data_IF_201392673278
#
_entry.id   IF_201392673278
#
_cell.length_a   1.000
_cell.length_b   1.000
_cell.length_c   1.000
_cell.angle_alpha   90.00
_cell.angle_beta   90.00
_cell.angle_gamma   90.00
#
_symmetry.space_group_name_H-M   'P 1'
#
loop_
_entity.id
_entity.type
_entity.pdbx_description
1 polymer ?
#
# COMPACT_ATOMS: atom_id res chain seq x y z
N UNK A 1 -8.61 17.26 21.90
CA UNK A 1 -7.75 16.58 21.07
C UNK A 1 -7.88 15.93 20.29
N UNK A 2 -6.86 17.08 18.76
CA UNK A 2 -7.87 15.96 17.19
C UNK A 2 -6.68 14.81 17.20
N UNK A 3 -6.99 13.79 16.88
CA UNK A 3 -5.94 12.73 16.35
C UNK A 3 -5.58 13.25 14.97
N UNK A 4 -4.49 13.42 14.51
CA UNK A 4 -4.15 13.13 13.30
C UNK A 4 -5.02 12.54 12.28
N UNK A 5 -4.97 12.97 11.11
CA UNK A 5 -5.62 11.95 9.97
C UNK A 5 -4.62 10.77 9.53
N UNK A 6 -5.06 9.53 9.25
CA UNK A 6 -3.99 8.75 8.61
C UNK A 6 -3.84 8.82 7.88
N UNK A 7 -2.59 8.64 7.32
CA UNK A 7 -2.08 9.14 6.58
C UNK A 7 -1.22 7.78 5.35
N UNK A 8 -1.76 8.39 4.32
CA UNK A 8 -1.90 6.44 3.18
C UNK A 8 -0.77 7.18 1.90
N UNK A 9 0.20 5.89 1.45
CA UNK A 9 0.96 6.32 0.76
C UNK A 9 0.81 5.31 -0.38
N UNK A 10 0.56 5.46 -1.54
CA UNK A 10 -0.42 4.69 -2.47
C UNK A 10 1.13 4.51 -3.78
N UNK A 11 1.83 3.34 -3.90
CA UNK A 11 2.90 3.31 -4.71
C UNK A 11 2.71 1.96 -5.38
N UNK A 12 3.17 2.41 -6.97
CA UNK A 12 3.42 1.27 -7.88
C UNK A 12 5.11 0.73 -8.02
N UNK A 13 5.50 -0.39 -7.12
CA UNK A 13 6.59 -0.97 -7.43
C UNK A 13 6.91 -1.58 -8.83
N UNK A 14 8.29 -1.27 -9.19
CA UNK A 14 8.63 -1.74 -10.38
C UNK A 14 8.55 -1.30 -11.76
N UNK A 15 8.80 -1.77 -12.53
CA UNK A 15 8.61 -0.93 -14.00
C UNK A 15 7.12 -0.83 -14.84
N UNK A 16 5.97 -1.46 -14.25
CA UNK A 16 4.63 -1.50 -14.27
C UNK A 16 4.44 -0.07 -14.83
N UNK A 17 3.94 0.93 -16.11
CA UNK A 17 3.39 1.86 -16.29
C UNK A 17 1.67 2.10 -15.82
N UNK A 18 1.10 0.90 -15.48
CA UNK A 18 -0.17 0.84 -15.72
C UNK A 18 -0.73 1.52 -14.21
N UNK A 19 -0.95 3.14 -14.12
CA UNK A 19 -1.06 3.53 -13.12
C UNK A 19 -2.64 4.11 -12.79
N UNK A 20 -3.27 3.92 -13.81
CA UNK A 20 -4.78 4.59 -13.62
C UNK A 20 -5.60 3.92 -12.36
N UNK A 21 -5.70 3.19 -12.20
CA UNK A 21 -5.92 2.55 -10.63
C UNK A 21 -5.54 2.98 -9.45
N UNK A 22 -4.15 2.95 -9.44
CA UNK A 22 -3.43 3.07 -8.61
C UNK A 22 -3.49 5.05 -8.12
N UNK A 23 -3.81 5.80 -9.10
CA UNK A 23 -4.42 6.73 -9.17
C UNK A 23 -6.18 7.31 -8.73
N UNK A 24 -7.25 6.21 -9.22
CA UNK A 24 -8.16 6.08 -8.53
C UNK A 24 -8.10 5.94 -7.03
N UNK A 25 -7.57 4.59 -6.79
CA UNK A 25 -7.35 4.27 -5.58
C UNK A 25 -6.75 6.03 -4.67
N UNK A 26 -5.71 6.52 -4.54
CA UNK A 26 -5.28 7.95 -4.43
C UNK A 26 -6.89 8.64 -3.82
N UNK A 27 -6.93 9.32 -4.94
CA UNK A 27 -8.38 9.77 -5.01
C UNK A 27 -8.98 9.45 -4.26
N UNK A 28 -9.44 7.95 -4.43
CA UNK A 28 -10.72 7.98 -3.33
C UNK A 28 -10.54 7.91 -1.78
N UNK A 29 -9.12 7.88 -1.58
CA UNK A 29 -8.97 8.13 -0.33
C UNK A 29 -8.52 9.46 -0.02
N UNK A 30 -8.15 10.23 -0.51
CA UNK A 30 -8.26 11.91 -0.33
C UNK A 30 -9.50 11.92 -0.25
N UNK A 31 -10.90 11.78 -1.14
CA UNK A 31 -11.71 12.07 -0.73
C UNK A 31 -12.64 11.92 0.82
N UNK A 32 -11.87 10.44 1.13
CA UNK A 32 -12.46 9.69 2.08
C UNK A 32 -11.91 10.57 3.96
N UNK A 33 -10.68 11.46 3.49
CA UNK A 33 -10.63 12.39 4.41
C UNK A 33 -8.95 12.14 4.77
N UNK A 34 -8.57 11.40 4.20
CA UNK A 34 -7.17 10.42 4.91
C UNK A 34 -5.74 11.72 4.26
N UNK A 35 -4.66 11.88 4.62
CA UNK A 35 -3.77 12.34 3.83
C UNK A 35 -3.18 11.43 3.20
N UNK A 36 -2.97 11.70 1.85
CA UNK A 36 -2.48 10.75 0.96
C UNK A 36 -1.44 11.34 0.01
N UNK A 37 -0.14 10.30 -0.31
CA UNK A 37 0.96 10.31 -0.88
C UNK A 37 0.91 9.46 -1.88
N UNK A 38 0.82 9.98 -2.87
CA UNK A 38 0.81 9.44 -4.61
C UNK A 38 2.54 9.61 -5.03
N UNK A 39 2.89 8.26 -4.86
CA UNK A 39 4.56 8.44 -5.22
C UNK A 39 4.71 8.27 -6.98
N UNK A 40 3.75 7.55 -7.74
CA UNK A 40 3.49 7.34 -9.12
C UNK A 40 4.18 6.01 -9.46
N UNK A 41 4.70 6.16 -11.18
CA UNK A 41 4.96 4.71 -11.50
C UNK A 41 6.46 4.57 -10.83
N UNK A 42 6.96 4.14 -11.81
CA UNK A 42 8.51 2.97 -11.66
C UNK A 42 9.06 3.01 -10.35
N UNK A 43 8.71 2.97 -9.45
CA UNK A 43 9.40 2.91 -8.17
C UNK A 43 9.77 2.00 -7.25
N UNK A 44 11.41 1.75 -7.28
CA UNK A 44 12.13 0.39 -6.16
C UNK A 44 11.27 0.28 -5.35
N UNK A 45 11.28 -1.07 -4.48
CA UNK A 45 10.80 -0.75 -3.22
C UNK A 45 11.42 -0.44 -2.39
N UNK A 46 13.00 -0.10 -2.60
CA UNK A 46 13.95 1.08 -1.61
C UNK A 46 13.64 2.30 -1.65
N UNK A 47 12.90 2.61 -2.45
CA UNK A 47 12.61 4.12 -2.86
C UNK A 47 11.08 4.41 -2.00
N UNK A 48 10.43 3.10 -2.08
CA UNK A 48 9.20 3.08 -1.16
C UNK A 48 9.11 2.91 -0.15
N UNK A 49 9.88 2.39 0.05
CA UNK A 49 9.90 2.14 1.83
C UNK A 49 10.87 3.37 2.52
N UNK A 50 11.82 3.64 1.73
CA UNK A 50 12.28 4.91 2.03
C UNK A 50 11.43 6.21 2.61
N UNK A 51 10.69 6.49 1.20
CA UNK A 51 9.70 7.45 1.07
C UNK A 51 8.44 7.71 2.36
N UNK A 52 8.34 5.74 2.46
CA UNK A 52 7.01 5.32 3.57
C UNK A 52 7.70 6.20 4.62
N UNK A 53 9.10 5.61 5.29
CA UNK A 53 9.42 6.61 6.52
C UNK A 53 9.75 7.83 6.67
N UNK A 54 10.39 8.31 5.65
CA UNK A 54 10.16 9.35 5.62
C UNK A 54 9.03 10.71 6.25
N UNK A 55 7.88 10.39 5.05
CA UNK A 55 6.53 10.75 5.13
C UNK A 55 5.92 10.27 6.52
N UNK A 56 6.41 9.14 7.06
CA UNK A 56 5.54 8.94 8.33
C UNK A 56 4.46 8.46 8.26
N UNK A 57 4.39 7.49 7.22
CA UNK A 57 3.10 6.87 6.87
C UNK A 57 2.46 6.52 7.57
N UNK A 58 1.05 5.45 7.78
CA UNK A 58 0.46 4.94 8.45
C UNK A 58 0.21 3.54 7.76
N UNK A 59 0.12 3.75 6.67
CA UNK A 59 -0.19 2.58 5.32
C UNK A 59 0.26 2.92 4.46
N UNK A 60 0.91 1.84 3.58
CA UNK A 60 1.23 1.63 2.23
C UNK A 60 0.55 0.87 1.50
N UNK A 61 -0.20 1.30 0.32
CA UNK A 61 -1.27 0.67 -0.35
C UNK A 61 -0.21 0.54 -2.00
N UNK A 62 0.05 -1.01 -2.39
CA UNK A 62 0.95 -1.19 -3.50
C UNK A 62 0.16 -1.59 -4.26
N UNK A 63 -0.01 -1.66 -5.77
CA UNK A 63 -0.71 -1.57 -6.62
C UNK A 63 0.19 -2.36 -7.57
N UNK A 64 0.06 -3.60 -8.40
CA UNK A 64 1.17 -4.25 -9.51
C UNK A 64 -0.09 -4.83 -10.40
N UNK A 65 0.01 -4.52 -11.79
CA UNK A 65 -0.30 -5.42 -12.67
C UNK A 65 0.18 -5.96 -13.51
N UNK A 66 1.72 -6.43 -13.28
CA UNK A 66 2.84 -6.82 -14.14
C UNK A 66 3.02 -8.19 -14.13
N UNK A 67 2.87 -8.68 -12.77
CA UNK A 67 2.92 -10.30 -11.95
C UNK A 67 3.93 -10.27 -11.39
N UNK A 68 5.07 -8.72 -11.01
CA UNK A 68 5.92 -9.12 -9.97
C UNK A 68 5.71 -8.63 -8.40
N UNK A 69 4.44 -8.82 -8.22
CA UNK A 69 3.79 -8.48 -6.91
C UNK A 69 4.49 -9.56 -6.02
N UNK A 70 4.81 -10.58 -6.54
CA UNK A 70 5.65 -11.96 -5.59
C UNK A 70 6.98 -11.59 -4.85
N UNK A 71 7.52 -10.80 -5.80
CA UNK A 71 8.79 -10.31 -5.27
C UNK A 71 8.42 -8.52 -5.04
N UNK A 72 8.08 -7.90 -5.22
CA UNK A 72 8.38 -6.75 -5.00
C UNK A 72 7.37 -6.08 -3.73
N UNK A 73 6.55 -6.56 -3.39
CA UNK A 73 5.52 -6.45 -2.44
C UNK A 73 6.52 -7.48 -1.05
N UNK A 74 6.75 -8.15 -1.11
CA UNK A 74 7.48 -9.00 0.03
C UNK A 74 8.86 -7.85 0.32
N UNK A 75 9.29 -7.83 -0.43
CA UNK A 75 10.55 -6.31 -0.46
C UNK A 75 9.92 -5.26 0.51
N UNK A 76 9.44 -4.61 0.28
CA UNK A 76 8.74 -3.49 0.81
C UNK A 76 8.62 -3.79 2.20
N UNK A 77 7.69 -4.56 2.75
CA UNK A 77 8.12 -5.18 3.88
C UNK A 77 8.78 -5.31 4.69
N UNK A 78 10.06 -6.22 4.06
CA UNK A 78 11.50 -6.52 4.60
C UNK A 78 11.84 -5.37 5.13
N UNK A 79 11.99 -4.19 3.73
CA UNK A 79 13.09 -3.18 3.80
C UNK A 79 12.54 -2.11 5.35
N UNK A 80 10.85 -2.18 5.21
CA UNK A 80 10.18 -1.93 6.24
C UNK A 80 11.22 -1.85 7.86
N UNK A 81 11.11 -3.42 7.90
CA UNK A 81 11.28 -4.26 8.71
C UNK A 81 12.81 -4.02 9.29
N UNK A 82 13.99 -4.20 8.38
CA UNK A 82 14.75 -3.83 8.86
C UNK A 82 15.16 -2.39 9.24
N UNK A 83 14.27 -1.29 8.98
CA UNK A 83 14.48 0.16 9.21
C UNK A 83 13.38 0.62 10.25
N UNK A 84 12.93 -0.60 11.17
CA UNK A 84 12.66 -0.56 12.54
C UNK A 84 11.32 0.43 12.32
N UNK A 85 10.80 0.06 10.91
CA UNK A 85 9.32 0.57 10.45
C UNK A 85 7.89 -0.80 10.54
N UNK A 86 8.04 -1.49 10.94
CA UNK A 86 7.78 -2.71 10.46
C UNK A 86 6.13 -2.49 11.43
N UNK A 87 5.50 -1.38 11.84
CA UNK A 87 4.70 -0.98 12.47
C UNK A 87 3.81 -0.18 11.47
N UNK A 88 4.13 -0.31 9.95
CA UNK A 88 3.35 0.60 9.22
C UNK A 88 2.70 -0.89 8.35
N UNK A 89 1.47 -0.30 8.15
CA UNK A 89 0.81 -1.78 7.75
C UNK A 89 1.18 -1.36 6.08
N UNK A 90 0.79 -2.65 5.50
CA UNK A 90 1.08 -2.82 4.43
C UNK A 90 -0.06 -3.47 3.60
N UNK A 91 -0.64 -2.92 2.26
CA UNK A 91 -1.38 -3.51 1.99
C UNK A 91 -1.74 -4.04 0.18
N UNK A 92 -2.11 -4.62 -0.35
CA UNK A 92 -1.15 -4.92 -2.06
C UNK A 92 -2.88 -4.82 -2.92
N UNK A 93 -2.63 -4.43 -3.81
CA UNK A 93 -3.53 -4.47 -5.21
C UNK A 93 -3.31 -4.86 -6.35
N UNK A 94 -4.25 -4.82 -7.28
CA UNK A 94 -3.66 -5.10 -8.60
C UNK A 94 -4.43 -6.72 -8.94
N UNK A 95 -3.80 -7.17 -10.04
CA UNK A 95 -4.09 -8.50 -10.77
C UNK A 95 -2.90 -9.52 -10.36
N UNK A 96 -3.98 -9.98 -8.75
CA UNK A 96 -2.89 -11.17 -8.21
C UNK A 96 -3.48 -12.21 -8.23
N UNK A 97 -3.10 -13.48 -8.73
CA UNK A 97 -3.79 -15.02 -8.53
C UNK A 97 -4.36 -15.24 -7.29
N UNK A 98 -5.21 -16.06 -6.67
CA UNK A 98 -5.09 -16.44 -5.64
C UNK A 98 -4.66 -17.29 -5.05
N UNK A 99 -3.81 -17.98 -6.05
CA UNK A 99 -2.71 -18.66 -5.15
C UNK A 99 -1.75 -17.93 -4.68
N UNK A 100 -0.99 -17.20 -5.12
CA UNK A 100 -0.27 -15.53 -4.51
C UNK A 100 -0.80 -15.61 -3.17
N UNK A 101 -2.03 -15.57 -2.87
CA UNK A 101 -2.08 -14.64 -1.70
C UNK A 101 -1.63 -15.36 -0.67
N UNK A 102 -1.71 -16.58 -0.27
CA UNK A 102 -1.04 -17.14 0.94
C UNK A 102 0.62 -16.70 1.36
N UNK A 103 1.31 -16.51 -0.06
CA UNK A 103 2.60 -16.34 0.33
C UNK A 103 2.84 -14.92 0.99
N UNK A 104 1.53 -13.63 -0.29
CA UNK A 104 1.85 -12.38 0.70
C UNK A 104 1.41 -12.29 1.90
N UNK A 105 0.45 -13.09 2.45
CA UNK A 105 0.49 -12.95 3.73
C UNK A 105 0.96 -13.42 4.28
N UNK A 106 1.58 -14.51 4.47
CA UNK A 106 2.62 -14.64 5.05
C UNK A 106 4.29 -13.93 5.45
N UNK A 107 4.44 -13.10 4.34
CA UNK A 107 5.24 -11.97 3.78
C UNK A 107 4.83 -10.80 4.58
N UNK A 108 3.76 -10.48 5.18
CA UNK A 108 3.44 -9.28 6.06
C UNK A 108 2.64 -8.58 5.20
N UNK A 109 1.46 -8.86 3.79
CA UNK A 109 0.63 -7.91 3.50
C UNK A 109 -0.15 -8.30 4.03
N UNK A 110 -1.21 -7.08 4.41
CA UNK A 110 -2.23 -7.32 5.61
C UNK A 110 -3.77 -7.61 4.86
N UNK A 111 -3.81 -7.09 3.67
CA UNK A 111 -4.99 -7.31 2.49
C UNK A 111 -4.59 -7.22 1.79
N UNK A 112 -4.92 -7.91 0.74
CA UNK A 112 -5.29 -8.05 -0.93
C UNK A 112 -6.45 -7.57 -1.40
N UNK A 113 -6.72 -6.60 -2.47
CA UNK A 113 -7.58 -5.99 -2.94
C UNK A 113 -7.88 -6.61 -4.77
N UNK A 114 -8.27 -7.08 -5.21
CA UNK A 114 -8.09 -7.23 -6.63
C UNK A 114 -9.18 -6.84 -7.50
N UNK A 115 -9.70 -6.42 -8.57
CA UNK A 115 -10.30 -5.43 -9.25
C UNK A 115 -11.94 -5.63 -9.15
N UNK A 116 -12.01 -6.91 -8.97
CA UNK A 116 -13.31 -7.14 -8.11
C UNK A 116 -13.95 -6.15 -6.57
N UNK A 117 -13.08 -5.94 -5.61
CA UNK A 117 -13.02 -5.39 -4.62
C UNK A 117 -13.60 -3.89 -5.00
N UNK A 118 -14.69 -3.36 -4.18
CA UNK A 118 -15.21 -1.84 -4.12
C UNK A 118 -14.04 -1.02 -3.65
N UNK A 119 -14.26 -0.10 -4.25
CA UNK A 119 -13.31 1.12 -3.27
C UNK A 119 -13.79 1.83 -1.84
N UNK A 120 -15.03 1.77 -1.87
CA UNK A 120 -15.84 1.54 -0.45
C UNK A 120 -15.66 0.39 0.45
N UNK A 121 -15.03 -0.78 0.21
CA UNK A 121 -14.89 -1.40 0.82
C UNK A 121 -13.38 -1.80 1.07
N UNK A 122 -12.63 -1.01 0.62
CA UNK A 122 -11.02 -0.82 0.90
C UNK A 122 -11.04 0.72 1.68
N UNK A 123 -11.50 1.43 1.45
CA UNK A 123 -11.63 2.54 2.71
C UNK A 123 -12.20 2.02 4.09
N UNK A 124 -13.38 1.23 4.26
CA UNK A 124 -14.03 0.47 5.17
C UNK A 124 -12.91 -0.13 5.96
N UNK A 125 -12.24 -1.17 5.19
CA UNK A 125 -11.03 -2.00 5.75
C UNK A 125 -10.24 -1.06 6.63
N UNK A 126 -9.50 0.31 5.74
CA UNK A 126 -8.59 1.11 6.27
C UNK A 126 -9.08 1.67 7.70
N UNK A 127 -10.11 2.04 7.90
CA UNK A 127 -10.96 2.69 8.91
C UNK A 127 -10.89 1.61 10.21
N UNK A 128 -11.12 0.12 9.76
CA UNK A 128 -11.38 -0.61 10.42
C UNK A 128 -10.11 -1.12 11.27
N UNK A 129 -9.23 -0.99 10.40
CA UNK A 129 -7.74 -1.98 10.81
C UNK A 129 -6.11 -1.40 11.06
N UNK A 130 -6.20 0.17 10.63
CA UNK A 130 -5.12 1.32 10.50
C UNK A 130 -5.85 2.28 11.08
N UNK A 131 -4.96 2.67 12.39
CA UNK A 131 -4.57 4.02 13.60
C UNK A 131 -3.85 4.73 12.96
N UNK A 132 -3.70 6.12 12.99
CA UNK A 132 -2.57 6.99 13.36
C UNK A 132 -1.38 6.76 14.14
N UNK A 133 -0.39 6.37 13.47
CA UNK A 133 0.52 6.05 14.38
C UNK A 133 1.44 7.37 15.19
N UNK A 134 1.73 7.11 16.45
CA UNK A 134 1.86 8.20 17.24
C UNK A 134 3.67 8.31 17.30
#
# INVERSE_FOLDING_TARGET
>A
MTERKIRIMVAKPGLDGHDRGARVLARCFRDAGFEVIYTGCHQTPEQIAAAAIQEDVDLVGLSCLSGAHRYLFPRVVELLREHEAGDITVIGGGIIPDQDFQALYDAGIRAIFTPGASLASIVDWVRQNVKPRL
#
